data_IF_247547598096
#
_entry.id   IF_247547598096
#
_cell.length_a   1.000
_cell.length_b   1.000
_cell.length_c   1.000
_cell.angle_alpha   90.00
_cell.angle_beta   90.00
_cell.angle_gamma   90.00
#
_symmetry.space_group_name_H-M   'P 1'
#
loop_
_entity.id
_entity.type
_entity.pdbx_description
1 polymer ?
#
# COMPACT_ATOMS: atom_id res chain seq x y z
N UNK A 1 60.78 -20.73 -9.02
CA UNK A 1 59.35 -20.13 -9.63
C UNK A 1 58.21 -19.93 -8.24
N UNK A 2 58.41 -18.24 -8.50
CA UNK A 2 57.68 -17.52 -7.99
C UNK A 2 56.55 -17.59 -9.04
N UNK A 3 55.03 -18.84 -8.07
CA UNK A 3 53.88 -18.64 -8.26
C UNK A 3 53.21 -17.45 -8.21
N UNK A 4 52.66 -16.71 -9.36
CA UNK A 4 51.78 -15.53 -9.22
C UNK A 4 50.32 -15.84 -8.42
N UNK A 5 50.77 -15.67 -7.29
CA UNK A 5 49.17 -16.32 -6.06
C UNK A 5 48.41 -15.17 -6.06
N UNK A 6 48.63 -13.76 -6.73
CA UNK A 6 48.13 -12.98 -6.70
C UNK A 6 46.51 -12.94 -7.23
N UNK A 7 46.79 -13.26 -8.58
CA UNK A 7 45.64 -14.01 -8.76
C UNK A 7 44.15 -14.87 -8.47
N UNK A 8 44.91 -15.85 -7.84
CA UNK A 8 43.95 -16.23 -7.07
C UNK A 8 43.07 -15.55 -6.25
N UNK A 9 43.76 -14.70 -5.25
CA UNK A 9 42.92 -14.01 -4.19
C UNK A 9 41.96 -12.91 -4.14
N UNK A 10 42.45 -12.32 -5.56
CA UNK A 10 41.65 -11.71 -6.31
C UNK A 10 40.16 -12.08 -6.83
N UNK A 11 40.33 -13.24 -7.65
CA UNK A 11 38.84 -13.75 -7.54
C UNK A 11 38.06 -14.37 -6.54
N UNK A 12 38.61 -15.64 -5.39
CA UNK A 12 38.40 -15.56 -4.21
C UNK A 12 37.84 -14.13 -3.90
N UNK A 13 37.88 -13.14 -3.53
CA UNK A 13 37.53 -11.90 -2.87
C UNK A 13 36.15 -11.76 -4.11
N UNK A 14 36.44 -11.26 -5.47
CA UNK A 14 35.45 -11.26 -6.46
C UNK A 14 34.01 -12.36 -5.87
N UNK A 15 34.25 -13.48 -5.79
CA UNK A 15 33.50 -14.72 -5.20
C UNK A 15 32.54 -14.32 -4.56
N UNK A 16 33.33 -13.67 -3.09
CA UNK A 16 32.99 -13.85 -1.79
C UNK A 16 31.94 -11.93 -1.66
N UNK A 17 32.66 -11.46 -2.67
CA UNK A 17 31.72 -10.13 -2.50
C UNK A 17 30.35 -10.89 -3.25
N UNK A 18 30.37 -11.23 -4.34
CA UNK A 18 29.14 -11.11 -5.64
C UNK A 18 28.13 -12.10 -4.34
N UNK A 19 28.47 -12.84 -3.59
CA UNK A 19 27.74 -13.32 -2.82
C UNK A 19 26.97 -12.75 -1.85
N UNK A 20 27.93 -11.96 -0.80
CA UNK A 20 27.89 -11.04 0.21
C UNK A 20 26.84 -9.83 -0.74
N UNK A 21 26.92 -9.05 -1.88
CA UNK A 21 26.03 -8.08 -2.40
C UNK A 21 24.92 -9.10 -2.78
N UNK A 22 24.94 -10.42 -3.79
CA UNK A 22 23.55 -10.82 -3.60
C UNK A 22 22.27 -10.80 -2.14
N UNK A 23 23.10 -11.32 -1.17
CA UNK A 23 22.41 -11.73 -0.01
C UNK A 23 22.33 -10.18 0.08
N UNK A 24 22.85 -9.12 0.31
CA UNK A 24 22.25 -7.95 1.12
C UNK A 24 21.53 -7.34 -0.02
N UNK A 25 21.86 -7.80 -1.25
CA UNK A 25 20.15 -6.79 -2.08
C UNK A 25 18.82 -7.59 -1.74
N UNK A 26 18.63 -9.06 -0.88
CA UNK A 26 17.83 -9.49 -0.96
C UNK A 26 17.27 -9.11 0.43
N UNK A 27 18.18 -8.89 1.36
CA UNK A 27 17.35 -8.44 2.67
C UNK A 27 16.91 -6.78 2.70
N UNK A 28 17.26 -6.52 1.62
CA UNK A 28 17.38 -4.79 1.26
C UNK A 28 15.54 -5.14 0.31
N UNK A 29 15.24 -5.63 -0.40
CA UNK A 29 14.52 -6.27 -0.98
C UNK A 29 13.13 -6.65 0.06
N UNK A 30 13.54 -7.56 0.81
CA UNK A 30 12.37 -8.00 1.77
C UNK A 30 11.83 -6.92 2.48
N UNK A 31 13.08 -6.09 3.11
CA UNK A 31 12.69 -5.06 4.12
C UNK A 31 11.70 -4.02 3.04
N UNK A 32 12.16 -3.61 2.04
CA UNK A 32 11.37 -3.42 1.52
C UNK A 32 10.05 -3.41 1.02
N UNK A 33 9.81 -4.28 0.65
CA UNK A 33 7.94 -5.64 1.12
C UNK A 33 7.47 -5.45 1.90
N UNK A 34 8.30 -5.18 2.77
CA UNK A 34 7.46 -5.65 4.56
C UNK A 34 6.77 -4.20 4.80
N UNK A 35 7.85 -3.40 4.53
CA UNK A 35 7.03 -1.56 4.52
C UNK A 35 6.36 -1.32 4.08
N UNK A 36 5.93 -1.90 2.60
CA UNK A 36 5.41 -1.50 1.40
C UNK A 36 3.96 -2.55 1.82
N UNK A 37 3.61 -3.36 2.58
CA UNK A 37 2.77 -4.11 3.74
C UNK A 37 2.68 -3.03 4.51
N UNK A 38 3.16 -2.73 5.41
CA UNK A 38 2.63 -2.01 6.19
C UNK A 38 2.18 -0.62 5.81
N UNK A 39 2.60 0.18 4.95
CA UNK A 39 2.19 1.02 4.57
C UNK A 39 0.80 0.79 3.47
N UNK A 40 0.34 -0.23 2.87
CA UNK A 40 -0.53 -0.48 2.53
C UNK A 40 -1.65 -0.67 3.77
N UNK A 41 -1.28 -1.31 4.88
CA UNK A 41 -2.39 -1.73 5.98
C UNK A 41 -2.53 0.04 6.48
N UNK A 42 -1.55 0.72 6.78
CA UNK A 42 -2.12 2.08 7.51
C UNK A 42 -2.87 2.85 6.10
N UNK A 43 -2.47 3.03 4.83
CA UNK A 43 -3.32 3.78 3.79
C UNK A 43 -4.53 3.28 3.81
N UNK A 44 -5.56 1.89 3.76
CA UNK A 44 -6.40 1.55 4.28
C UNK A 44 -7.35 1.92 5.92
N UNK A 45 -6.68 2.02 6.78
CA UNK A 45 -7.07 2.93 7.74
C UNK A 45 -7.52 4.17 7.36
N UNK A 46 -6.29 4.82 7.27
CA UNK A 46 -6.63 6.71 7.10
C UNK A 46 -7.26 6.74 6.05
N UNK A 47 -7.64 5.71 4.84
CA UNK A 47 -8.52 6.02 3.97
C UNK A 47 -10.24 5.45 4.44
N UNK A 48 -10.09 4.75 4.93
CA UNK A 48 -11.10 4.24 6.03
C UNK A 48 -11.91 5.54 6.86
N UNK A 49 -10.94 6.34 7.50
CA UNK A 49 -11.26 7.25 8.79
C UNK A 49 -11.90 8.28 8.07
N UNK A 50 -10.88 9.42 6.81
CA UNK A 50 -11.56 9.88 6.20
C UNK A 50 -12.86 9.92 5.74
N UNK A 51 -12.94 8.36 4.99
CA UNK A 51 -14.09 8.81 4.79
C UNK A 51 -15.66 8.22 5.72
N UNK A 52 -14.92 7.69 7.00
CA UNK A 52 -16.11 7.84 7.62
C UNK A 52 -16.46 9.65 8.36
N UNK A 53 -15.35 10.36 8.44
CA UNK A 53 -15.32 11.72 8.77
C UNK A 53 -16.08 12.60 7.74
N UNK A 54 -16.12 11.98 6.48
CA UNK A 54 -16.47 12.90 5.72
C UNK A 54 -17.84 12.42 4.92
N UNK A 55 -18.15 13.23 4.40
CA UNK A 55 -19.67 12.54 3.47
C UNK A 55 -19.16 11.71 1.80
N UNK A 56 -19.86 10.97 1.58
CA UNK A 56 -19.80 10.62 0.47
C UNK A 56 -19.41 11.36 -0.77
N UNK A 57 -20.46 12.44 -0.71
CA UNK A 57 -20.32 13.54 -1.69
C UNK A 57 -18.72 14.20 -1.57
N UNK A 58 -18.50 14.35 -0.54
CA UNK A 58 -17.06 15.00 -0.21
C UNK A 58 -15.77 13.92 -0.33
N UNK A 59 -16.02 12.79 0.19
CA UNK A 59 -14.90 11.65 0.12
C UNK A 59 -15.02 10.46 -1.02
N UNK A 60 -15.41 11.49 -2.68
CA UNK A 60 -14.83 10.54 -3.61
C UNK A 60 -13.65 9.66 -3.48
N UNK A 61 -13.86 8.85 -4.53
CA UNK A 61 -12.79 7.87 -4.39
C UNK A 61 -10.89 8.47 -4.94
N UNK A 62 -11.51 9.54 -5.68
CA UNK A 62 -10.43 10.42 -6.31
C UNK A 62 -9.86 11.30 -4.89
N UNK A 63 -10.87 11.77 -3.92
CA UNK A 63 -9.97 12.41 -2.87
C UNK A 63 -9.64 11.37 -1.69
N UNK A 64 -10.05 10.30 -1.18
CA UNK A 64 -9.80 9.31 -0.61
C UNK A 64 -8.33 8.52 -1.12
N UNK A 65 -7.91 8.63 -2.72
CA UNK A 65 -6.85 8.34 -2.88
C UNK A 65 -5.80 9.30 -2.58
N UNK A 66 -6.11 10.56 -3.12
CA UNK A 66 -4.86 11.52 -2.80
C UNK A 66 -4.38 11.29 -1.15
N UNK A 67 -5.47 11.48 -0.48
CA UNK A 67 -4.88 10.99 1.20
C UNK A 67 -3.80 9.56 1.36
N UNK A 68 -4.59 8.68 0.57
CA UNK A 68 -4.04 7.34 0.88
C UNK A 68 -2.48 7.22 0.35
N UNK A 69 -2.36 8.05 -0.86
CA UNK A 69 -1.35 8.09 -1.52
C UNK A 69 -0.30 8.92 -1.08
N UNK A 70 -0.46 9.57 0.26
CA UNK A 70 0.87 10.01 1.13
C UNK A 70 1.41 9.04 1.77
N UNK A 71 0.83 7.69 2.08
CA UNK A 71 1.50 6.33 2.42
C UNK A 71 2.16 5.44 1.47
N UNK A 72 1.43 5.46 0.58
CA UNK A 72 1.70 4.53 -0.58
C UNK A 72 1.17 5.18 -1.79
N UNK A 73 2.47 5.89 -2.48
CA UNK A 73 2.67 6.78 -3.53
C UNK A 73 2.34 5.98 -5.00
N UNK A 74 2.27 5.00 -4.66
CA UNK A 74 2.15 3.55 -6.21
C UNK A 74 0.53 3.27 -5.93
N UNK A 75 0.15 4.40 -4.93
CA UNK A 75 -1.37 3.54 -5.52
C UNK A 75 -2.20 4.36 -6.63
N UNK A 76 -3.31 3.43 -7.00
CA UNK A 76 -4.01 3.73 -8.47
C UNK A 76 -5.51 3.79 -8.16
N UNK A 77 -5.97 4.60 -8.69
CA UNK A 77 -7.80 4.25 -8.47
C UNK A 77 -7.94 2.67 -9.16
N UNK A 78 -7.31 2.13 -10.10
CA UNK A 78 -7.55 0.40 -10.13
C UNK A 78 -7.32 0.21 -9.23
N UNK A 79 -6.71 0.28 -8.18
CA UNK A 79 -6.24 -0.59 -6.91
C UNK A 79 -7.06 -0.59 -5.64
N UNK A 80 -8.04 0.42 -5.92
CA UNK A 80 -8.79 1.56 -4.25
C UNK A 80 -10.31 0.71 -4.93
N UNK A 81 -11.22 0.40 -3.37
CA UNK A 81 -12.62 -0.05 -3.51
C UNK A 81 -12.75 0.83 -2.60
N UNK A 82 -13.71 1.40 -2.24
CA UNK A 82 -14.46 2.58 -1.70
C UNK A 82 -15.91 2.10 -1.64
N UNK A 83 -16.55 1.35 -0.64
CA UNK A 83 -17.76 0.64 -0.42
C UNK A 83 -18.42 1.07 1.00
N UNK A 84 -19.43 2.17 0.72
CA UNK A 84 -20.13 2.21 1.55
C UNK A 84 -21.69 1.40 1.90
N UNK A 85 -21.51 1.17 3.20
CA UNK A 85 -22.89 0.27 3.33
C UNK A 85 -23.99 0.86 4.32
N UNK A 86 -24.77 0.69 4.02
CA UNK A 86 -26.64 1.30 4.21
C UNK A 86 -26.85 0.44 5.81
N UNK A 87 -27.95 1.07 6.43
CA UNK A 87 -28.13 0.51 8.16
C UNK A 87 -28.93 -0.90 8.14
N UNK A 88 -29.02 -1.63 7.00
CA UNK A 88 -29.14 -3.40 6.30
C UNK A 88 -27.58 -3.47 6.05
N UNK A 89 -26.68 -3.00 6.50
CA UNK A 89 -25.44 -3.57 6.07
C UNK A 89 -24.98 -3.94 4.99
N UNK A 90 -25.97 -3.13 3.95
CA UNK A 90 -26.03 -3.90 2.43
C UNK A 90 -25.10 -2.74 1.71
N UNK A 91 -24.20 -2.71 0.46
CA UNK A 91 -23.63 -1.64 -0.22
C UNK A 91 -24.82 -0.94 -0.68
N UNK A 92 -24.88 0.43 -0.69
CA UNK A 92 -25.73 1.19 -0.96
C UNK A 92 -25.04 2.41 -1.49
N UNK A 93 -25.36 2.15 -3.37
CA UNK A 93 -24.80 3.87 -3.80
C UNK A 93 -25.66 4.96 -3.55
N UNK A 94 -27.08 4.68 -2.73
CA UNK A 94 -27.40 5.84 -1.99
C UNK A 94 -27.39 6.36 -0.70
N UNK A 95 -26.38 5.52 -0.61
CA UNK A 95 -25.95 6.09 1.41
C UNK A 95 -25.68 7.03 1.53
N UNK A 96 -26.32 8.44 2.34
CA UNK A 96 -25.38 9.53 2.41
C UNK A 96 -24.90 9.68 3.87
N UNK A 97 -24.75 10.86 4.37
CA UNK A 97 -24.72 10.83 5.75
C UNK A 97 -25.67 10.78 6.60
N UNK A 98 -26.89 10.49 6.75
CA UNK A 98 -27.77 10.33 7.34
C UNK A 98 -28.23 8.55 7.31
N UNK A 99 -27.96 7.97 6.44
CA UNK A 99 -28.18 6.40 6.45
C UNK A 99 -27.59 5.33 6.50
N UNK A 100 -25.91 5.83 6.26
CA UNK A 100 -24.82 5.03 5.91
C UNK A 100 -24.76 4.55 7.53
N UNK A 101 -24.41 3.24 7.39
CA UNK A 101 -23.84 2.67 8.80
C UNK A 101 -22.46 2.20 8.59
N UNK A 102 -21.64 2.40 7.85
CA UNK A 102 -20.31 2.44 7.70
C UNK A 102 -19.61 2.43 6.79
N UNK A 103 -18.14 2.24 6.15
CA UNK A 103 -17.92 2.70 4.91
C UNK A 103 -16.46 1.44 5.08
N UNK A 104 -16.38 0.49 3.82
CA UNK A 104 -15.08 -0.15 3.60
C UNK A 104 -14.31 0.21 2.57
N UNK A 105 -12.73 0.69 3.57
CA UNK A 105 -11.52 0.83 2.39
C UNK A 105 -10.61 -0.44 1.70
N UNK A 106 -10.49 -0.67 0.78
CA UNK A 106 -9.76 -1.86 0.31
C UNK A 106 -8.92 -1.67 -1.17
N UNK A 107 -7.64 -2.10 -0.98
CA UNK A 107 -6.86 -2.34 -1.91
C UNK A 107 -6.60 -3.85 -1.99
N UNK A 108 -6.70 -4.10 -3.94
CA UNK A 108 -7.03 -4.93 -4.50
C UNK A 108 -5.76 -4.71 -5.47
N UNK A 109 -5.28 -5.90 -5.88
CA UNK A 109 -4.43 -6.04 -7.08
C UNK A 109 -3.32 -5.25 -6.87
N UNK A 110 -2.40 -4.91 -5.92
CA UNK A 110 -1.03 -4.04 -5.54
C UNK A 110 0.39 -5.14 -5.81
N UNK A 111 0.89 -5.42 -6.62
CA UNK A 111 2.11 -5.73 -7.05
C UNK A 111 3.39 -4.97 -6.65
N UNK A 112 4.29 -6.05 -5.44
CA UNK A 112 5.77 -6.16 -5.81
C UNK A 112 6.04 -5.66 -6.42
N UNK A 113 6.96 -4.81 -6.65
CA UNK A 113 8.55 -5.16 -8.04
C UNK A 113 9.66 -5.20 -7.43
N UNK A 114 10.44 -6.57 -7.68
CA UNK A 114 12.09 -6.57 -6.69
C UNK A 114 12.67 -5.29 -7.82
N UNK A 115 13.94 -4.97 -6.62
CA UNK A 115 14.71 -3.90 -7.28
C UNK A 115 15.77 -4.36 -7.95
N UNK A 116 16.34 -5.77 -6.68
CA UNK A 116 17.40 -6.18 -7.09
C UNK A 116 17.54 -7.30 -8.59
N UNK A 117 18.95 -7.52 -9.06
CA UNK A 117 18.89 -7.89 -10.65
C UNK A 117 18.84 -9.69 -9.62
N UNK A 118 18.44 -9.89 -8.98
CA UNK A 118 17.75 -11.14 -8.62
C UNK A 118 16.58 -12.06 -9.00
N UNK A 119 15.93 -11.22 -9.65
CA UNK A 119 14.63 -11.51 -9.97
C UNK A 119 15.16 -11.82 -11.64
N UNK A 120 16.15 -12.57 -11.81
CA UNK A 120 16.50 -12.50 -13.48
C UNK A 120 15.17 -13.14 -14.44
N UNK A 121 15.35 -12.07 -15.57
CA UNK A 121 14.85 -12.04 -16.70
C UNK A 121 13.33 -11.63 -16.71
N UNK A 122 12.68 -11.77 -15.62
CA UNK A 122 11.12 -11.27 -15.59
C UNK A 122 10.89 -10.81 -14.79
N UNK A 123 11.01 -9.32 -14.36
CA UNK A 123 11.02 -8.84 -12.60
C UNK A 123 9.12 -9.14 -12.61
N UNK A 124 9.20 -10.58 -11.82
CA UNK A 124 7.79 -11.13 -11.62
C UNK A 124 7.47 -9.96 -10.35
N UNK A 125 6.55 -9.32 -10.79
CA UNK A 125 5.89 -8.47 -9.58
C UNK A 125 5.22 -9.64 -8.79
N UNK A 126 5.51 -9.52 -7.35
CA UNK A 126 4.57 -10.12 -6.13
C UNK A 126 3.44 -9.83 -6.03
N UNK A 127 2.47 -10.31 -6.15
CA UNK A 127 0.66 -10.06 -5.96
C UNK A 127 0.74 -10.23 -4.66
N UNK A 128 0.31 -8.84 -3.94
CA UNK A 128 0.19 -8.66 -2.49
C UNK A 128 -1.20 -9.13 -2.19
N UNK A 129 -1.30 -9.38 -1.09
CA UNK A 129 -2.43 -9.99 -0.21
C UNK A 129 -3.62 -8.49 -0.82
N UNK A 130 -4.86 -8.56 -1.14
CA UNK A 130 -5.80 -7.11 -0.64
C UNK A 130 -5.87 -7.04 1.16
N UNK A 131 -5.56 -5.77 0.90
CA UNK A 131 -5.60 -5.08 2.36
C UNK A 131 -7.31 -4.38 2.62
N UNK A 132 -7.80 -4.72 3.50
CA UNK A 132 -9.03 -4.31 3.92
C UNK A 132 -9.73 -3.43 4.95
N UNK A 133 -10.27 -2.10 5.43
CA UNK A 133 -10.44 -1.43 6.51
C UNK A 133 -12.22 -1.21 6.70
N UNK A 134 -12.45 -1.87 7.54
CA UNK A 134 -14.01 -1.08 7.84
C UNK A 134 -14.23 -0.83 8.89
N UNK A 135 -15.10 0.61 8.73
CA UNK A 135 -15.23 1.65 10.25
C UNK A 135 -17.16 1.67 9.69
N UNK A 136 -17.29 1.93 10.98
CA UNK A 136 -18.63 2.17 11.40
C UNK A 136 -18.85 3.70 11.11
N UNK A 137 -19.81 4.30 10.80
CA UNK A 137 -20.33 5.37 11.03
C UNK A 137 -19.98 6.32 11.87
N UNK A 138 -18.93 7.08 12.07
CA UNK A 138 -18.90 8.19 13.05
C UNK A 138 -19.58 9.97 12.76
N UNK A 139 -19.12 10.79 11.99
CA UNK A 139 -18.86 11.84 11.90
C UNK A 139 -20.13 12.30 10.42
N UNK A 140 -19.79 11.81 9.55
CA UNK A 140 -19.79 11.73 8.05
C UNK A 140 -20.24 13.34 7.82
N UNK A 141 -19.20 14.08 7.86
CA UNK A 141 -19.70 16.10 7.58
C UNK A 141 -20.39 16.64 8.28
N UNK A 142 -21.09 16.10 9.40
CA UNK A 142 -22.19 16.90 10.35
C UNK A 142 -21.28 17.61 11.57
N UNK A 143 -20.22 17.31 11.61
CA UNK A 143 -19.45 18.41 12.56
C UNK A 143 -19.14 19.34 11.76
N UNK A 144 -19.26 20.45 12.66
CA UNK A 144 -18.47 21.92 11.91
C UNK A 144 -17.06 22.22 11.49
N UNK A 145 -16.29 21.19 12.10
CA UNK A 145 -14.84 21.03 11.92
C UNK A 145 -14.71 20.02 10.39
N UNK A 146 -15.30 19.10 10.60
CA UNK A 146 -15.43 18.49 9.41
C UNK A 146 -14.52 18.90 8.05
N UNK A 147 -15.02 20.16 7.53
CA UNK A 147 -14.83 20.52 6.60
C UNK A 147 -13.56 20.84 6.42
N UNK A 148 -12.34 21.44 7.75
CA UNK A 148 -10.86 21.33 7.24
C UNK A 148 -10.21 20.16 7.39
N UNK A 149 -11.31 18.73 7.52
CA UNK A 149 -10.38 17.70 7.00
C UNK A 149 -10.82 17.08 5.74
N UNK A 150 -11.72 17.34 5.03
CA UNK A 150 -12.64 16.71 4.23
C UNK A 150 -12.49 18.23 2.63
N UNK A 151 -11.26 18.76 3.22
CA UNK A 151 -11.33 19.55 1.62
C UNK A 151 -9.94 19.45 1.28
#
# INVERSE_FOLDING_TARGET
>A
MKTNESGASTVEFALVLVFFLTFFLGVLDFARMLWTWNAANEATRWGARISVVCDKATASEAFVLSKMQKFLPQLTNANLVVEWYDAADTISAACNATNCSGVSVRITGLNYQWLSPIGFSNHAAIPMPGFSTYLPREIMGQDANSSTVCS
#
